data_IF_285680500537
#
_entry.id   IF_285680500537
#
_cell.length_a   1.000
_cell.length_b   1.000
_cell.length_c   1.000
_cell.angle_alpha   90.00
_cell.angle_beta   90.00
_cell.angle_gamma   90.00
#
_symmetry.space_group_name_H-M   'P 1'
#
loop_
_entity.id
_entity.type
_entity.pdbx_description
1 polymer ?
#
# COMPACT_ATOMS: atom_id res chain seq x y z
N UNK A 1 2.47 5.78 35.39
CA UNK A 1 2.06 5.29 33.67
C UNK A 1 2.84 5.93 32.82
N UNK A 2 3.10 4.97 31.92
CA UNK A 2 3.82 5.16 30.35
C UNK A 2 2.68 5.75 29.47
N UNK A 3 2.40 7.13 28.70
CA UNK A 3 1.37 6.92 27.72
C UNK A 3 1.06 5.98 26.68
N UNK A 4 0.19 5.83 26.62
CA UNK A 4 -0.46 5.36 25.44
C UNK A 4 -0.23 5.92 24.46
N UNK A 5 0.93 5.32 23.50
CA UNK A 5 1.06 5.74 22.23
C UNK A 5 0.61 6.15 21.25
N UNK A 6 -0.82 7.09 20.85
CA UNK A 6 -1.74 6.91 19.89
C UNK A 6 -1.58 6.66 18.23
N UNK A 7 0.09 6.65 18.43
CA UNK A 7 0.65 6.82 17.29
C UNK A 7 1.14 5.79 16.55
N UNK A 8 0.64 4.40 17.10
CA UNK A 8 0.80 2.90 16.97
C UNK A 8 -0.67 2.44 15.84
N UNK A 9 -1.93 3.21 15.96
CA UNK A 9 -2.80 2.51 15.55
C UNK A 9 -3.46 3.50 14.09
N UNK A 10 -3.09 4.47 13.86
CA UNK A 10 -3.60 5.42 12.53
C UNK A 10 -2.24 5.73 11.78
N UNK A 11 -0.89 5.34 12.06
CA UNK A 11 0.00 5.63 11.24
C UNK A 11 0.55 4.15 10.85
N UNK A 12 0.67 3.03 11.36
CA UNK A 12 0.78 1.26 11.37
C UNK A 12 0.31 0.88 10.30
N UNK A 13 -1.06 1.63 10.56
CA UNK A 13 -2.15 1.09 9.33
C UNK A 13 -1.13 1.78 7.61
N UNK A 14 -1.60 2.47 7.76
CA UNK A 14 -0.76 2.88 6.48
C UNK A 14 0.36 2.50 5.96
N UNK A 15 1.55 2.66 6.68
CA UNK A 15 2.97 2.14 6.85
C UNK A 15 3.00 0.76 6.22
N UNK A 16 2.08 -0.72 6.24
CA UNK A 16 0.98 -1.50 6.17
C UNK A 16 0.66 -1.28 4.73
N UNK A 17 -0.38 -0.57 4.99
CA UNK A 17 -1.53 -0.43 3.71
C UNK A 17 -0.83 1.17 2.99
N UNK A 18 0.02 0.75 2.15
CA UNK A 18 0.56 1.98 1.57
C UNK A 18 -0.44 2.38 0.89
N UNK A 19 0.02 3.94 1.05
CA UNK A 19 -1.05 4.89 0.19
C UNK A 19 -1.80 3.99 -1.59
N UNK A 20 -0.56 3.64 -2.27
CA UNK A 20 -1.13 3.04 -3.47
C UNK A 20 -2.38 2.14 -2.99
N UNK A 21 -1.60 1.25 -2.46
CA UNK A 21 -2.80 0.05 -1.90
C UNK A 21 -3.98 0.56 -1.63
N UNK A 22 -3.98 1.43 -1.03
CA UNK A 22 -5.56 1.93 -0.64
C UNK A 22 -6.55 2.58 -1.49
N UNK A 23 -5.78 3.43 -2.58
CA UNK A 23 -5.84 3.94 -3.61
C UNK A 23 -6.98 2.52 -4.34
N UNK A 24 -6.00 1.72 -4.65
CA UNK A 24 -6.13 0.61 -5.48
C UNK A 24 -7.80 -0.11 -4.69
N UNK A 25 -7.65 -0.43 -3.79
CA UNK A 25 -8.61 -1.20 -3.41
C UNK A 25 -10.35 -0.43 -3.81
N UNK A 26 -9.68 1.38 -3.39
CA UNK A 26 -10.82 1.94 -3.36
C UNK A 26 -11.58 1.82 -5.04
N UNK A 27 -10.36 2.16 -5.93
CA UNK A 27 -10.76 1.68 -7.12
C UNK A 27 -11.27 0.27 -7.39
N UNK A 28 -11.02 -0.44 -7.50
CA UNK A 28 -11.47 -1.55 -7.79
C UNK A 28 -12.88 -2.01 -6.96
N UNK A 29 -12.83 -1.44 -5.92
CA UNK A 29 -14.22 -1.39 -5.66
C UNK A 29 -15.69 -0.52 -6.28
N UNK A 30 -14.95 0.42 -6.91
CA UNK A 30 -16.08 1.39 -7.49
C UNK A 30 -16.20 0.87 -8.75
N UNK A 31 -14.90 -0.51 -9.43
CA UNK A 31 -15.27 -1.12 -10.68
C UNK A 31 -16.36 -1.91 -11.08
N UNK A 32 -17.26 -2.10 -11.30
CA UNK A 32 -18.45 -2.71 -11.75
C UNK A 32 -18.26 -4.56 -12.06
N UNK A 33 -16.83 -4.46 -12.66
CA UNK A 33 -16.07 -6.23 -13.19
C UNK A 33 -15.80 -6.83 -12.01
N UNK A 34 -15.42 -6.04 -11.08
CA UNK A 34 -14.92 -6.64 -9.72
C UNK A 34 -15.89 -6.89 -8.80
N UNK A 35 -16.24 -8.20 -8.61
CA UNK A 35 -17.38 -8.32 -7.27
C UNK A 35 -16.47 -7.68 -6.25
N UNK A 36 -17.34 -7.17 -4.88
CA UNK A 36 -17.08 -6.91 -3.88
C UNK A 36 -16.16 -8.07 -2.93
N UNK A 37 -17.01 -9.41 -3.12
CA UNK A 37 -16.19 -10.75 -2.27
C UNK A 37 -14.68 -10.43 -3.24
N UNK A 38 -14.40 -10.87 -4.56
CA UNK A 38 -13.12 -10.91 -4.84
C UNK A 38 -12.17 -9.88 -4.26
N UNK A 39 -12.49 -8.91 -4.09
CA UNK A 39 -11.68 -7.89 -3.81
C UNK A 39 -11.62 -7.95 -1.87
N UNK A 40 -12.33 -8.03 -1.43
CA UNK A 40 -12.73 -8.93 -0.25
C UNK A 40 -11.26 -10.24 0.23
N UNK A 41 -11.84 -11.00 -0.33
CA UNK A 41 -10.47 -11.93 -0.57
C UNK A 41 -9.31 -11.80 -0.78
N UNK A 42 -8.94 -11.18 -1.94
CA UNK A 42 -7.96 -10.68 -2.35
C UNK A 42 -6.82 -10.33 -1.04
N UNK A 43 -7.63 -9.21 -0.20
CA UNK A 43 -6.76 -8.16 0.51
C UNK A 43 -7.05 -9.49 1.91
N UNK A 44 -7.53 -9.97 2.08
CA UNK A 44 -7.32 -11.17 3.19
C UNK A 44 -6.50 -12.15 2.69
N UNK A 45 -6.09 -12.38 1.40
CA UNK A 45 -4.57 -13.41 1.22
C UNK A 45 -3.32 -12.42 1.35
N UNK A 46 -3.75 -11.01 0.71
CA UNK A 46 -2.54 -10.28 1.03
C UNK A 46 -2.15 -10.35 2.64
N UNK A 47 -2.94 -9.63 3.26
CA UNK A 47 -2.66 -9.66 4.72
C UNK A 47 -2.70 -10.85 5.49
N UNK A 48 -2.87 -12.39 4.92
CA UNK A 48 -2.42 -13.26 5.41
C UNK A 48 -1.19 -13.69 5.08
N UNK A 49 -0.39 -13.26 3.81
CA UNK A 49 1.07 -13.61 3.37
C UNK A 49 2.12 -12.48 4.12
N UNK A 50 1.42 -11.38 4.43
CA UNK A 50 2.36 -9.97 4.93
C UNK A 50 2.44 -10.59 6.34
N UNK A 51 1.80 -11.03 7.34
CA UNK A 51 1.29 -11.73 8.29
C UNK A 51 2.57 -13.33 8.56
N UNK A 52 2.25 -13.72 7.84
CA UNK A 52 3.66 -14.66 7.21
C UNK A 52 5.02 -14.50 7.78
N UNK A 53 5.12 -13.18 6.44
CA UNK A 53 6.47 -13.00 5.95
C UNK A 53 6.89 -11.76 7.36
N UNK A 54 5.97 -11.03 8.35
CA UNK A 54 6.60 -10.67 9.53
C UNK A 54 7.05 -12.00 10.67
N UNK A 55 6.03 -12.99 10.63
CA UNK A 55 6.79 -14.61 11.51
C UNK A 55 7.97 -14.45 10.95
N UNK A 56 8.04 -14.94 9.39
CA UNK A 56 9.51 -15.36 9.24
C UNK A 56 10.75 -14.16 9.82
N UNK A 57 10.34 -12.79 9.20
CA UNK A 57 11.30 -11.98 9.83
C UNK A 57 11.51 -11.70 11.23
N UNK A 58 10.79 -12.28 11.70
CA UNK A 58 10.98 -11.98 13.39
C UNK A 58 11.99 -13.17 13.69
N UNK A 59 11.77 -14.09 12.90
CA UNK A 59 12.98 -15.00 13.57
C UNK A 59 14.72 -14.72 12.98
N UNK A 60 14.14 -13.77 12.01
CA UNK A 60 15.89 -13.45 11.18
C UNK A 60 16.09 -12.36 11.47
N UNK A 61 15.88 -11.63 13.05
CA UNK A 61 16.23 -10.25 13.07
C UNK A 61 17.93 -9.89 13.38
N UNK A 62 18.54 -10.36 13.11
CA UNK A 62 19.86 -10.19 12.95
C UNK A 62 20.68 -10.19 11.65
N UNK A 63 19.40 -10.04 10.69
CA UNK A 63 20.57 -10.16 9.28
C UNK A 63 20.04 -8.78 8.26
N UNK A 64 19.64 -7.55 9.11
CA UNK A 64 19.20 -6.52 8.25
C UNK A 64 19.77 -5.37 9.07
N UNK A 65 21.21 -5.05 7.72
CA UNK A 65 22.32 -3.83 8.33
C UNK A 65 21.44 -2.65 8.23
N UNK A 66 21.06 -1.37 9.32
CA UNK A 66 20.41 0.20 8.98
C UNK A 66 20.97 0.59 7.41
N UNK A 67 22.06 -0.37 7.11
CA UNK A 67 22.19 0.61 5.43
C UNK A 67 21.06 0.56 4.96
N UNK A 68 20.68 -1.23 4.72
CA UNK A 68 19.83 -1.74 3.57
C UNK A 68 18.60 -1.28 4.36
N UNK A 69 18.09 -0.80 5.37
CA UNK A 69 16.90 -0.39 5.43
C UNK A 69 16.84 1.04 5.29
N UNK A 70 17.59 1.71 4.86
CA UNK A 70 17.61 3.33 4.85
C UNK A 70 17.89 3.41 3.25
N UNK A 71 18.31 2.46 2.31
CA UNK A 71 18.42 2.47 0.99
C UNK A 71 16.65 1.88 0.69
N UNK A 72 16.11 1.10 1.08
CA UNK A 72 14.88 0.53 0.89
C UNK A 72 14.00 1.27 1.37
N UNK A 73 13.60 2.05 2.73
CA UNK A 73 12.78 3.03 2.63
C UNK A 73 12.58 4.78 1.54
N UNK A 74 14.29 4.24 1.47
CA UNK A 74 14.24 5.89 -0.02
C UNK A 74 13.52 5.58 -0.95
N UNK A 75 13.88 4.31 -1.56
CA UNK A 75 13.65 3.29 -2.80
C UNK A 75 11.64 3.60 -2.66
N UNK A 76 11.15 3.45 -1.67
CA UNK A 76 9.74 3.30 -1.22
C UNK A 76 9.03 4.73 -1.45
N UNK A 77 9.81 5.33 -1.29
CA UNK A 77 9.66 6.59 -1.12
C UNK A 77 9.43 7.21 -2.75
N UNK A 78 10.51 7.04 -3.25
CA UNK A 78 10.77 7.26 -4.66
C UNK A 78 9.60 6.99 -5.45
N UNK A 79 9.17 5.19 -5.67
CA UNK A 79 8.59 4.49 -5.96
C UNK A 79 6.62 4.98 -5.86
N UNK A 80 6.47 5.93 -4.74
CA UNK A 80 5.39 6.39 -4.40
C UNK A 80 5.02 7.55 -4.79
N UNK A 81 6.22 8.50 -5.05
CA UNK A 81 5.95 9.42 -6.17
C UNK A 81 5.53 9.58 -7.47
N UNK A 82 6.41 8.56 -7.94
CA UNK A 82 6.18 7.87 -9.46
C UNK A 82 4.63 7.29 -10.17
N UNK A 83 4.13 6.75 -8.70
CA UNK A 83 3.06 6.11 -8.72
C UNK A 83 2.35 7.16 -8.63
N UNK A 84 2.14 8.36 -8.02
CA UNK A 84 1.08 8.88 -8.03
C UNK A 84 1.27 9.89 -8.78
N UNK A 85 2.37 10.06 -9.62
CA UNK A 85 2.34 10.71 -11.24
C UNK A 85 1.96 9.76 -12.23
N UNK A 86 2.01 8.84 -12.26
CA UNK A 86 1.16 7.77 -12.83
C UNK A 86 -0.18 8.09 -12.67
N UNK A 87 -0.88 7.68 -11.51
CA UNK A 87 -2.19 8.15 -11.14
C UNK A 87 -3.01 9.53 -11.87
N UNK A 88 -2.00 10.39 -11.67
CA UNK A 88 -2.24 11.65 -11.98
C UNK A 88 -2.39 12.05 -13.21
N UNK A 89 -1.27 11.41 -14.57
CA UNK A 89 -1.43 11.60 -16.14
C UNK A 89 -2.73 10.50 -16.61
N UNK A 90 -3.50 9.03 -15.56
CA UNK A 90 -3.99 8.19 -15.67
C UNK A 90 -5.38 8.88 -15.93
N UNK A 91 -5.69 9.67 -14.62
CA UNK A 91 -7.09 11.13 -14.60
C UNK A 91 -7.12 11.54 -15.84
N UNK A 92 -5.98 12.51 -16.51
CA UNK A 92 -5.60 13.60 -17.26
C UNK A 92 -6.24 12.70 -18.55
N UNK A 93 -5.45 11.43 -18.68
CA UNK A 93 -6.18 10.86 -20.15
C UNK A 93 -7.52 10.48 -20.03
N UNK A 94 -7.93 10.17 -19.16
CA UNK A 94 -9.20 9.38 -18.94
C UNK A 94 -10.61 10.95 -19.40
N UNK A 95 -10.01 11.85 -18.18
CA UNK A 95 -10.73 13.32 -18.90
C UNK A 95 -10.82 13.94 -20.32
N UNK A 96 -9.87 13.65 -20.92
CA UNK A 96 -9.28 14.30 -22.19
C UNK A 96 -10.49 13.00 -22.96
N UNK A 97 -10.31 11.94 -23.12
CA UNK A 97 -11.11 10.53 -23.80
C UNK A 97 -12.70 11.09 -23.60
N UNK A 98 -12.89 11.70 -21.80
CA UNK A 98 -14.01 12.16 -21.97
C UNK A 98 -14.76 13.30 -22.69
N UNK A 99 -14.30 14.24 -23.07
CA UNK A 99 -14.10 15.50 -23.72
C UNK A 99 -14.43 15.35 -25.30
N UNK A 100 -13.44 14.10 -25.64
CA UNK A 100 -13.42 13.78 -27.20
C UNK A 100 -14.65 13.00 -27.53
N UNK A 101 -15.48 12.30 -27.26
CA UNK A 101 -16.95 11.93 -27.47
C UNK A 101 -18.52 12.79 -27.18
#
# INVERSE_FOLDING_TARGET
ETPVDFSLVPLGMPMLAGPGSISLVILLGTNPEFSTNMVAMATIAVMTLSLLIFILVSSMSNFLSDNVVRIITRIMGLLTVVIAAQYLFDGLAVWHATLGA
#
